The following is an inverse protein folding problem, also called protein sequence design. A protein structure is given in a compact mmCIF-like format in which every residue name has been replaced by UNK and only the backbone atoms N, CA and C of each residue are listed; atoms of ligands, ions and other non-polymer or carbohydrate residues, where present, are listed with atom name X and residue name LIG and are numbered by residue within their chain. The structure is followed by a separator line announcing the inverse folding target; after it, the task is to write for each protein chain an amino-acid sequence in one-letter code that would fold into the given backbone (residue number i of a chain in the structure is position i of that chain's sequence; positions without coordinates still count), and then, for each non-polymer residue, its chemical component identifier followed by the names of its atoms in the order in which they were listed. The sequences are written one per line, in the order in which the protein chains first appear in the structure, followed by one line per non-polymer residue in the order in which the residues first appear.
data_IF_625161296673
#
_entry.id   IF_625161296673
#
_cell.length_a   1.000
_cell.length_b   1.000
_cell.length_c   1.000
_cell.angle_alpha   90.00
_cell.angle_beta   90.00
_cell.angle_gamma   90.00
#
_symmetry.space_group_name_H-M   'P 1'
#
loop_
_entity.id
_entity.type
_entity.pdbx_description
1 polymer ?
#
# COMPACT_ATOMS: atom_id res chain seq x y z
N UNK A 1 -11.52 28.74 -1.23
CA UNK A 1 -12.49 27.76 -0.84
C UNK A 1 -11.02 27.40 0.19
N UNK A 2 -11.41 27.27 1.47
CA UNK A 2 -10.54 26.57 2.42
C UNK A 2 -10.05 25.16 2.39
N UNK A 3 -9.17 24.63 2.59
CA UNK A 3 -9.17 23.08 2.26
C UNK A 3 -9.54 22.29 3.74
N UNK A 4 -10.06 22.80 4.13
CA UNK A 4 -11.22 22.23 5.66
C UNK A 4 -12.49 21.55 4.62
N UNK A 5 -12.93 22.88 4.49
CA UNK A 5 -14.28 22.61 3.86
C UNK A 5 -14.34 21.57 2.71
N UNK A 6 -12.91 21.48 1.53
CA UNK A 6 -13.17 20.30 0.54
C UNK A 6 -12.84 18.99 1.21
N UNK A 7 -11.77 19.05 2.28
CA UNK A 7 -12.13 17.67 3.05
C UNK A 7 -13.37 17.20 3.33
N UNK A 8 -13.83 17.77 4.24
CA UNK A 8 -15.08 17.53 5.04
C UNK A 8 -16.24 17.56 3.63
N UNK A 9 -16.31 18.01 3.30
CA UNK A 9 -17.67 18.07 1.82
C UNK A 9 -17.07 16.63 1.26
N UNK A 10 -15.54 16.42 0.54
CA UNK A 10 -15.33 15.29 0.14
C UNK A 10 -15.46 13.71 1.07
N UNK A 11 -15.14 13.73 2.34
CA UNK A 11 -15.60 12.48 3.39
C UNK A 11 -16.71 12.72 3.24
N UNK A 12 -17.92 13.09 3.31
CA UNK A 12 -18.99 13.45 3.56
C UNK A 12 -19.90 12.35 1.99
N UNK A 13 -19.06 12.90 0.95
CA UNK A 13 -19.76 12.49 -0.48
C UNK A 13 -19.00 11.31 -0.28
N UNK A 14 -18.01 10.81 0.10
CA UNK A 14 -17.75 9.13 0.21
C UNK A 14 -18.18 8.35 0.95
N UNK A 15 -18.46 8.57 2.31
CA UNK A 15 -19.65 8.37 3.21
C UNK A 15 -21.10 7.75 2.84
N UNK A 16 -21.33 9.09 1.98
CA UNK A 16 -22.52 9.04 1.51
C UNK A 16 -22.35 7.85 0.40
N UNK A 17 -21.92 7.61 -0.07
CA UNK A 17 -21.12 6.50 -1.85
C UNK A 17 -21.33 5.23 -1.10
N UNK A 18 -20.67 5.11 0.23
CA UNK A 18 -20.41 3.85 0.90
C UNK A 18 -21.97 3.60 1.39
N UNK A 19 -22.63 4.50 2.14
CA UNK A 19 -23.69 3.89 2.87
C UNK A 19 -25.14 3.75 1.80
N UNK A 20 -24.68 4.37 0.31
CA UNK A 20 -25.71 4.55 -0.16
C UNK A 20 -25.68 3.28 -1.60
N UNK A 21 -24.77 3.35 -2.43
CA UNK A 21 -24.39 3.10 -3.71
C UNK A 21 -23.53 1.11 -2.75
N UNK A 22 -22.72 2.11 -2.58
CA UNK A 22 -21.90 0.21 -1.52
C UNK A 22 -23.02 -0.63 -0.76
N UNK A 23 -23.76 -0.11 -0.28
CA UNK A 23 -25.00 -0.81 0.04
C UNK A 23 -25.93 -1.63 -0.61
N UNK A 24 -26.25 -1.07 -2.11
CA UNK A 24 -27.28 -1.24 -3.04
C UNK A 24 -26.57 -1.83 -4.06
N UNK A 25 -25.31 -1.79 -3.93
CA UNK A 25 -24.52 -2.55 -5.11
C UNK A 25 -24.10 -3.92 -4.11
N UNK A 26 -23.75 -3.90 -2.75
CA UNK A 26 -23.66 -5.27 -1.78
C UNK A 26 -25.33 -6.31 -1.83
N UNK A 27 -26.31 -5.65 -2.06
CA UNK A 27 -27.63 -6.11 -2.55
C UNK A 27 -27.90 -6.78 -3.20
N UNK A 28 -27.18 -5.95 -4.34
CA UNK A 28 -27.49 -6.31 -6.11
C UNK A 28 -26.35 -8.05 -6.25
N UNK A 29 -25.43 -7.89 -5.66
CA UNK A 29 -24.48 -9.27 -5.59
C UNK A 29 -24.92 -9.91 -4.49
N UNK A 30 -26.01 -10.03 -3.82
CA UNK A 30 -26.12 -11.03 -3.38
C UNK A 30 -25.47 -11.36 -1.86
N UNK A 31 -24.46 -10.49 -1.05
CA UNK A 31 -23.88 -10.92 -0.59
C UNK A 31 -24.94 -11.25 0.98
N UNK A 32 -24.38 -12.09 1.42
CA UNK A 32 -24.40 -12.93 2.55
C UNK A 32 -23.77 -12.68 3.57
N UNK A 33 -23.71 -12.11 4.48
CA UNK A 33 -23.06 -12.00 5.95
C UNK A 33 -23.06 -13.45 6.97
N UNK A 34 -24.77 -13.87 6.75
CA UNK A 34 -24.67 -15.59 7.44
C UNK A 34 -23.35 -16.28 7.11
N UNK A 35 -22.64 -16.52 5.33
CA UNK A 35 -22.06 -17.30 4.94
C UNK A 35 -20.55 -17.51 5.88
N UNK A 36 -19.99 -18.65 5.61
CA UNK A 36 -18.41 -19.10 5.87
C UNK A 36 -18.11 -18.36 5.18
N UNK A 37 -17.02 -17.58 5.02
CA UNK A 37 -15.76 -17.13 4.03
C UNK A 37 -14.88 -18.42 3.84
N UNK A 38 -14.24 -18.68 2.85
CA UNK A 38 -12.97 -19.76 2.24
C UNK A 38 -12.05 -20.20 3.92
N UNK A 39 -11.82 -18.57 4.01
CA UNK A 39 -10.94 -18.66 5.43
C UNK A 39 -11.36 -19.18 5.99
N UNK A 40 -12.78 -19.70 6.39
CA UNK A 40 -13.09 -20.61 7.40
C UNK A 40 -13.31 -22.16 7.18
N UNK A 41 -13.93 -22.26 5.94
CA UNK A 41 -14.33 -23.10 5.38
C UNK A 41 -13.46 -24.03 4.89
N UNK A 42 -11.95 -23.81 4.63
CA UNK A 42 -10.74 -24.25 4.05
C UNK A 42 -9.51 -24.21 4.99
N UNK A 43 -9.49 -23.84 6.14
CA UNK A 43 -8.71 -23.06 7.43
C UNK A 43 -7.60 -24.55 7.65
N UNK A 44 -6.70 -24.21 7.22
CA UNK A 44 -5.37 -24.73 7.20
C UNK A 44 -4.13 -24.13 7.62
N UNK A 45 -3.73 -23.40 8.79
CA UNK A 45 -3.33 -22.28 9.14
C UNK A 45 -1.79 -22.16 8.30
N UNK A 46 -2.04 -22.31 7.18
CA UNK A 46 -1.34 -21.36 5.96
C UNK A 46 -1.81 -20.75 4.97
N UNK A 47 -2.78 -21.10 4.12
CA UNK A 47 -3.09 -20.53 2.77
C UNK A 47 -4.63 -19.81 3.74
N UNK A 48 -5.21 -20.50 4.25
CA UNK A 48 -6.40 -19.83 4.54
C UNK A 48 -6.52 -20.01 6.84
N UNK A 49 -5.93 -18.39 6.89
CA UNK A 49 -6.27 -18.29 8.16
C UNK A 49 -7.55 -17.12 8.60
N UNK A 50 -8.14 -17.34 9.77
CA UNK A 50 -9.32 -16.68 9.76
C UNK A 50 -8.40 -15.57 10.73
N UNK A 51 -8.80 -14.23 9.90
CA UNK A 51 -8.19 -13.29 10.20
C UNK A 51 -9.14 -12.15 10.81
N UNK A 52 -9.17 -11.39 12.46
CA UNK A 52 -10.07 -10.34 12.51
C UNK A 52 -10.26 -9.04 12.00
N UNK A 53 -11.63 -8.81 11.37
CA UNK A 53 -11.64 -7.56 10.46
C UNK A 53 -10.83 -6.50 10.36
N UNK A 54 -10.42 -5.85 11.26
CA UNK A 54 -9.48 -4.77 11.53
C UNK A 54 -7.86 -4.87 11.31
N UNK A 55 -7.77 -5.96 10.89
CA UNK A 55 -6.38 -6.68 10.99
C UNK A 55 -6.46 -6.51 9.22
N UNK A 56 -7.28 -7.32 8.72
CA UNK A 56 -7.14 -7.32 7.40
C UNK A 56 -7.86 -5.70 6.49
N UNK A 57 -8.29 -4.88 7.85
CA UNK A 57 -9.30 -4.11 6.74
C UNK A 57 -7.72 -3.10 6.68
N UNK A 58 -6.76 -2.98 8.45
CA UNK A 58 -5.07 -2.62 8.07
C UNK A 58 -4.05 -3.02 6.80
N UNK A 59 -4.47 -3.93 6.58
CA UNK A 59 -3.63 -4.52 5.53
C UNK A 59 -4.13 -4.23 4.31
N UNK A 60 -5.11 -3.88 4.14
CA UNK A 60 -6.06 -3.37 2.89
C UNK A 60 -5.51 -2.15 2.76
N UNK A 61 -5.64 -0.92 3.69
CA UNK A 61 -5.75 0.33 3.31
C UNK A 61 -3.87 0.45 3.48
N UNK A 62 -3.33 -0.27 3.98
CA UNK A 62 -1.74 0.28 4.16
C UNK A 62 -1.45 -0.53 2.38
N UNK A 63 -2.01 -1.65 1.77
CA UNK A 63 -1.72 -1.90 0.48
C UNK A 63 -2.18 -1.10 -0.77
N UNK A 64 -2.92 -0.31 -0.41
CA UNK A 64 -3.68 0.58 -1.21
C UNK A 64 -3.04 2.38 -0.63
N UNK A 65 -2.79 2.38 0.39
CA UNK A 65 -2.59 3.72 0.88
C UNK A 65 -0.58 3.50 0.62
N UNK A 66 -0.28 4.27 -0.99
CA UNK A 66 0.67 4.90 -1.49
C UNK A 66 1.07 5.63 -1.83
N UNK A 67 2.12 6.09 -2.68
CA UNK A 67 2.84 6.85 -3.56
C UNK A 67 1.75 7.24 -4.31
N UNK A 68 1.14 6.33 -5.02
CA UNK A 68 0.35 6.51 -6.43
C UNK A 68 -0.91 7.48 -6.01
N UNK A 69 -1.50 7.08 -5.29
CA UNK A 69 -2.98 8.13 -4.88
C UNK A 69 -2.39 9.47 -4.44
N UNK A 70 -1.15 9.56 -3.85
CA UNK A 70 -0.25 11.02 -3.47
C UNK A 70 -0.19 11.55 -4.86
N UNK A 71 0.99 10.89 -5.82
CA UNK A 71 1.45 12.05 -6.54
C UNK A 71 0.60 11.78 -7.91
N UNK A 72 -0.26 11.07 -8.32
CA UNK A 72 -1.26 10.90 -9.49
C UNK A 72 -2.37 12.32 -9.56
N UNK A 73 -3.07 12.69 -8.37
CA UNK A 73 -3.92 14.09 -8.05
C UNK A 73 -3.03 15.03 -8.27
N UNK A 74 -1.43 14.97 -7.88
CA UNK A 74 -0.54 16.17 -7.60
C UNK A 74 -0.23 16.58 -8.81
N UNK A 75 0.18 15.22 -9.78
CA UNK A 75 0.35 15.63 -11.54
C UNK A 75 -0.95 16.06 -11.81
N UNK A 76 -1.80 15.43 -11.95
CA UNK A 76 -3.07 15.72 -12.51
C UNK A 76 -3.84 17.28 -12.03
N UNK A 77 -3.12 17.61 -11.08
CA UNK A 77 -3.70 19.46 -10.72
C UNK A 77 -3.28 20.45 -12.16
N UNK A 78 -2.51 19.95 -12.52
CA UNK A 78 -2.28 20.51 -13.88
C UNK A 78 -3.51 21.20 -14.63
N UNK A 79 -4.26 20.10 -14.45
CA UNK A 79 -5.84 20.17 -15.09
C UNK A 79 -6.64 21.37 -14.32
N UNK A 80 -6.36 21.63 -13.24
CA UNK A 80 -6.92 22.16 -12.37
C UNK A 80 -7.61 21.64 -10.65
N UNK A 81 -7.83 22.25 -10.04
CA UNK A 81 -7.79 21.86 -8.75
C UNK A 81 -9.57 20.99 -8.44
N UNK A 82 -10.37 21.63 -8.65
CA UNK A 82 -11.93 21.35 -9.37
C UNK A 82 -11.86 19.73 -10.25
N UNK A 83 -11.13 19.47 -11.30
CA UNK A 83 -11.76 18.54 -12.20
C UNK A 83 -10.92 17.35 -11.34
N UNK A 84 -9.96 17.54 -10.49
CA UNK A 84 -8.68 16.53 -10.03
C UNK A 84 -9.68 16.27 -8.78
N UNK A 85 -10.39 17.13 -7.87
CA UNK A 85 -11.02 16.84 -6.98
C UNK A 85 -12.65 16.08 -7.22
N UNK A 86 -13.54 16.20 -8.53
CA UNK A 86 -14.13 15.98 -9.26
C UNK A 86 -14.01 13.86 -9.55
N UNK A 87 -12.72 14.30 -10.16
CA UNK A 87 -12.22 12.85 -10.15
C UNK A 87 -12.25 11.95 -9.49
N UNK A 88 -11.33 12.19 -8.43
CA UNK A 88 -11.25 11.31 -7.06
C UNK A 88 -12.41 11.19 -6.52
N UNK A 89 -13.37 11.87 -6.66
CA UNK A 89 -14.34 11.38 -5.70
C UNK A 89 -15.69 10.86 -6.81
N UNK A 90 -15.88 11.09 -7.98
CA UNK A 90 -16.38 10.05 -8.79
C UNK A 90 -15.91 8.52 -9.50
N UNK A 91 -14.24 8.91 -9.61
CA UNK A 91 -13.88 7.92 -9.98
C UNK A 91 -13.74 7.18 -8.90
N UNK A 92 -13.11 7.06 -7.67
CA UNK A 92 -12.87 6.71 -6.59
C UNK A 92 -14.39 5.74 -5.91
N UNK A 93 -15.65 6.21 -6.17
CA UNK A 93 -16.82 5.70 -6.15
C UNK A 93 -17.22 5.00 -7.15
N UNK A 94 -16.92 5.26 -8.16
CA UNK A 94 -17.73 4.32 -9.28
C UNK A 94 -17.05 3.53 -9.55
N UNK A 95 -15.84 3.80 -9.85
CA UNK A 95 -14.82 2.44 -10.97
C UNK A 95 -13.81 2.08 -9.87
N UNK A 96 -13.11 2.87 -9.03
CA UNK A 96 -12.17 2.55 -8.11
C UNK A 96 -12.92 1.22 -7.09
N UNK A 97 -13.80 1.88 -6.19
CA UNK A 97 -14.41 1.06 -5.11
C UNK A 97 -15.19 0.32 -5.80
N UNK A 98 -15.86 0.17 -6.38
CA UNK A 98 -16.88 -0.91 -7.29
C UNK A 98 -15.49 -2.45 -7.80
N UNK A 99 -14.24 -1.64 -8.33
CA UNK A 99 -13.54 -3.04 -9.07
C UNK A 99 -12.41 -3.34 -7.57
N UNK A 100 -12.50 -2.90 -7.08
CA UNK A 100 -11.78 -3.51 -5.65
C UNK A 100 -12.63 -4.94 -5.14
N UNK A 101 -13.82 -3.98 -5.01
CA UNK A 101 -15.17 -4.53 -4.24
C UNK A 101 -15.57 -5.59 -4.88
N UNK A 102 -15.58 -5.55 -6.17
CA UNK A 102 -15.72 -6.60 -7.32
C UNK A 102 -15.37 -7.73 -7.16
N UNK A 103 -13.34 -7.64 -7.65
CA UNK A 103 -12.58 -8.63 -7.76
C UNK A 103 -12.40 -9.32 -5.92
N UNK A 104 -12.60 -9.03 -5.49
CA UNK A 104 -12.85 -9.33 -3.86
C UNK A 104 -13.52 -10.59 -3.73
N UNK A 105 -15.12 -10.16 -4.35
CA UNK A 105 -15.91 -10.83 -4.53
C UNK A 105 -16.20 -11.92 -4.95
N UNK A 106 -15.75 -12.08 -6.55
CA UNK A 106 -15.36 -12.53 -7.39
C UNK A 106 -14.36 -14.04 -6.44
N UNK A 107 -13.22 -13.23 -5.73
CA UNK A 107 -12.38 -14.33 -5.40
C UNK A 107 -13.11 -15.24 -4.27
N UNK A 108 -13.63 -14.66 -3.65
CA UNK A 108 -14.40 -14.95 -2.49
C UNK A 108 -15.34 -15.77 -2.97
N UNK A 109 -16.25 -16.06 -3.58
CA UNK A 109 -16.80 -16.78 -4.80
C UNK A 109 -16.14 -18.01 -5.29
N UNK A 110 -15.18 -17.95 -5.28
CA UNK A 110 -14.25 -19.02 -6.10
C UNK A 110 -12.92 -19.12 -5.40
N UNK A 111 -13.66 -19.81 -4.00
CA UNK A 111 -12.67 -20.02 -2.61
C UNK A 111 -11.30 -19.51 -2.58
N UNK A 112 -11.21 -18.19 -2.83
CA UNK A 112 -10.46 -17.16 -2.59
C UNK A 112 -9.08 -17.47 -3.57
N UNK A 113 -9.54 -17.89 -4.61
CA UNK A 113 -8.44 -17.99 -6.05
C UNK A 113 -7.96 -16.34 -6.25
N UNK A 114 -6.95 -16.42 -7.21
CA UNK A 114 -6.74 -15.37 -8.08
C UNK A 114 -7.52 -15.10 -9.42
N UNK A 115 -7.63 -14.14 -9.30
CA UNK A 115 -8.14 -13.66 -10.59
C UNK A 115 -7.96 -14.11 -11.94
N UNK A 116 -7.16 -14.86 -11.98
CA UNK A 116 -6.20 -15.51 -13.16
C UNK A 116 -7.43 -17.10 -13.52
N UNK A 117 -7.02 -17.43 -11.92
CA UNK A 117 -7.37 -18.80 -12.14
C UNK A 117 -9.15 -18.48 -12.43
N UNK A 118 -9.84 -17.67 -11.88
CA UNK A 118 -11.42 -17.15 -12.02
C UNK A 118 -11.46 -17.06 -13.67
N UNK A 119 -10.77 -16.46 -14.35
CA UNK A 119 -10.62 -16.02 -15.88
C UNK A 119 -10.58 -18.01 -16.55
N UNK A 120 -9.59 -18.59 -15.74
CA UNK A 120 -9.35 -19.60 -16.51
C UNK A 120 -10.48 -21.17 -16.45
N UNK A 121 -11.31 -20.49 -15.32
CA UNK A 121 -12.56 -21.41 -15.15
C UNK A 121 -14.12 -20.90 -15.57
N UNK A 122 -14.08 -19.59 -15.70
CA UNK A 122 -15.77 -18.74 -16.63
C UNK A 122 -15.60 -18.63 -17.98
N UNK A 123 -14.12 -18.35 -18.38
CA UNK A 123 -13.73 -18.10 -19.95
C UNK A 123 -13.04 -18.84 -20.78
N UNK A 124 -11.39 -19.28 -20.63
CA UNK A 124 -10.98 -20.07 -21.17
C UNK A 124 -9.43 -19.63 -21.02
N UNK A 125 -8.61 -20.47 -20.86
CA UNK A 125 -6.80 -20.99 -20.76
C UNK A 125 -6.08 -19.55 -21.53
N UNK A 126 -6.36 -19.40 -22.51
CA UNK A 126 -6.07 -18.18 -23.54
C UNK A 126 -6.21 -16.77 -23.07
N UNK A 127 -7.43 -16.77 -22.81
CA UNK A 127 -7.68 -15.27 -21.84
C UNK A 127 -6.79 -15.41 -20.44
N UNK A 128 -6.59 -16.52 -19.40
CA UNK A 128 -6.01 -16.53 -18.42
C UNK A 128 -4.32 -16.07 -18.57
N UNK A 129 -3.75 -16.83 -20.03
CA UNK A 129 -2.83 -16.42 -20.51
C UNK A 129 -2.46 -14.97 -20.70
N UNK A 130 -3.46 -14.13 -21.58
CA UNK A 130 -3.23 -13.27 -21.80
C UNK A 130 -3.25 -12.08 -20.71
N UNK A 131 -4.45 -12.59 -19.71
CA UNK A 131 -4.39 -11.58 -18.59
C UNK A 131 -2.99 -11.46 -17.91
N UNK A 132 -2.27 -12.71 -17.35
CA UNK A 132 -1.33 -13.37 -17.04
C UNK A 132 -0.11 -12.24 -17.75
N UNK A 133 -0.16 -12.11 -19.25
CA UNK A 133 1.25 -11.43 -19.59
C UNK A 133 0.91 -9.62 -19.33
N UNK A 134 -0.57 -9.57 -19.09
CA UNK A 134 -0.61 -8.13 -19.51
C UNK A 134 -0.16 -7.71 -17.77
N UNK A 135 -1.35 -8.25 -16.81
CA UNK A 135 -0.29 -8.23 -15.50
C UNK A 135 0.46 -8.71 -15.05
N UNK A 136 1.70 -8.92 -16.05
CA UNK A 136 2.74 -8.94 -15.79
C UNK A 136 3.68 -7.82 -15.91
N UNK A 137 3.58 -7.88 -16.96
CA UNK A 137 4.23 -6.44 -17.83
C UNK A 137 3.68 -5.28 -17.21
N UNK A 138 2.22 -4.97 -16.54
CA UNK A 138 1.88 -3.98 -15.94
C UNK A 138 2.80 -4.41 -14.82
N UNK A 139 2.97 -4.88 -13.89
CA UNK A 139 3.39 -5.10 -12.39
C UNK A 139 5.29 -5.25 -12.81
N UNK A 140 5.95 -4.74 -13.68
CA UNK A 140 7.13 -4.54 -13.96
C UNK A 140 7.13 -2.95 -14.02
N UNK A 141 6.42 -2.43 -14.73
CA UNK A 141 5.96 -0.85 -15.31
C UNK A 141 5.51 -0.04 -13.89
N UNK A 142 5.04 -0.62 -13.06
CA UNK A 142 4.62 -0.50 -11.46
C UNK A 142 5.77 -0.09 -10.36
N UNK A 143 6.69 -1.56 -10.63
CA UNK A 143 7.65 -1.60 -9.64
C UNK A 143 8.42 -0.46 -10.55
N UNK A 144 8.55 -0.46 -11.40
CA UNK A 144 9.94 0.79 -12.28
C UNK A 144 9.30 1.96 -12.10
N UNK A 145 7.86 2.30 -11.99
CA UNK A 145 7.16 3.65 -11.70
C UNK A 145 7.61 3.96 -10.18
N UNK A 146 7.44 3.24 -9.40
CA UNK A 146 7.53 3.18 -8.21
C UNK A 146 8.80 3.88 -7.42
N UNK A 147 9.89 2.86 -8.40
CA UNK A 147 11.59 2.91 -7.75
C UNK A 147 11.82 4.06 -8.37
N UNK A 148 11.43 4.84 -9.06
CA UNK A 148 11.65 6.38 -10.04
C UNK A 148 11.43 7.28 -8.68
N UNK A 149 9.89 6.94 -8.60
CA UNK A 149 9.25 7.93 -7.52
C UNK A 149 10.35 8.01 -6.48
N UNK A 150 10.54 6.99 -5.46
CA UNK A 150 11.76 6.88 -4.45
C UNK A 150 12.64 7.69 -5.02
N UNK A 151 13.21 6.92 -6.11
CA UNK A 151 14.49 7.43 -6.19
C UNK A 151 14.92 9.24 -6.37
N UNK A 152 13.64 9.85 -6.98
CA UNK A 152 13.64 11.13 -7.18
C UNK A 152 13.48 11.29 -5.87
N UNK A 153 13.01 10.77 -4.46
CA UNK A 153 12.63 11.78 -3.72
C UNK A 153 14.01 11.71 -2.87
N UNK A 154 15.19 11.07 -2.91
CA UNK A 154 16.50 10.44 -2.72
C UNK A 154 17.54 11.16 -2.59
N UNK A 155 17.10 11.72 -4.41
CA UNK A 155 18.23 11.86 -4.93
C UNK A 155 18.66 13.45 -4.41
N UNK A 156 20.12 13.41 -5.00
CA UNK A 156 20.95 14.47 -4.40
C UNK A 156 21.00 15.15 -6.02
N UNK A 157 21.36 16.66 -6.53
CA UNK A 157 21.56 16.76 -7.69
C UNK A 157 20.65 17.31 -8.82
N UNK A 158 19.85 16.82 -8.39
CA UNK A 158 18.30 16.75 -9.67
C UNK A 158 18.21 18.63 -10.36
N UNK A 159 17.83 18.56 -11.80
CA UNK A 159 17.97 19.94 -12.20
C UNK A 159 16.65 20.92 -10.86
N UNK A 160 17.09 21.87 -11.05
CA UNK A 160 16.38 23.31 -10.23
C UNK A 160 16.35 22.65 -8.33
N UNK A 161 16.98 21.92 -8.13
CA UNK A 161 16.96 21.13 -6.81
C UNK A 161 17.92 22.47 -6.34
N UNK A 162 17.04 23.00 -5.30
CA UNK A 162 17.30 24.30 -3.77
C UNK A 162 18.00 23.21 -2.83
N UNK A 163 19.18 24.27 -1.84
CA UNK A 163 19.71 23.45 -0.79
C UNK A 163 18.81 22.76 0.59
N UNK A 164 17.78 23.63 0.44
CA UNK A 164 16.76 23.14 1.62
C UNK A 164 16.00 21.80 1.08
N UNK A 165 15.41 21.90 -0.25
CA UNK A 165 15.40 20.32 -1.13
C UNK A 165 16.34 19.42 -0.93
N UNK A 166 17.28 19.43 -1.20
CA UNK A 166 18.64 18.65 -1.24
C UNK A 166 18.40 18.04 0.00
N UNK A 167 18.39 18.68 1.48
CA UNK A 167 18.90 18.50 2.52
C UNK A 167 17.31 17.46 3.04
N UNK A 168 16.24 17.97 2.54
CA UNK A 168 14.92 17.49 2.77
C UNK A 168 14.77 15.88 2.32
N UNK A 169 15.44 15.49 0.84
CA UNK A 169 15.88 14.11 0.21
C UNK A 169 16.98 13.71 1.50
N UNK A 170 17.97 13.75 1.63
CA UNK A 170 18.91 13.63 2.07
C UNK A 170 18.04 12.88 3.40
N UNK A 171 17.61 13.64 4.30
CA UNK A 171 16.92 13.72 5.96
C UNK A 171 15.63 12.15 4.92
N UNK A 172 15.01 12.22 4.42
CA UNK A 172 14.09 11.26 3.81
C UNK A 172 14.66 9.68 3.21
N UNK A 173 15.46 10.14 2.56
CA UNK A 173 16.46 9.12 2.33
C UNK A 173 17.30 8.30 3.86
N UNK A 174 17.78 8.81 4.76
CA UNK A 174 17.93 8.12 5.45
C UNK A 174 17.13 7.81 6.45
N UNK A 175 16.16 8.42 7.15
CA UNK A 175 14.52 7.64 7.88
C UNK A 175 14.61 6.66 7.07
N UNK A 176 14.30 6.67 5.83
CA UNK A 176 14.05 5.47 4.95
C UNK A 176 14.24 4.25 5.53
N UNK A 177 16.02 4.34 5.04
CA UNK A 177 17.21 3.17 5.46
C UNK A 177 17.34 2.99 6.66
N UNK A 178 17.04 4.19 7.64
CA UNK A 178 17.32 3.24 9.40
C UNK A 178 15.54 2.41 9.48
N UNK A 179 14.74 3.03 8.83
CA UNK A 179 13.56 2.61 9.02
C UNK A 179 13.17 0.95 8.21
N UNK A 180 14.51 0.38 7.41
CA UNK A 180 14.24 -0.61 7.20
C UNK A 180 14.99 -1.25 8.07
N UNK A 181 16.08 -0.96 8.39
CA UNK A 181 16.85 -2.10 9.34
C UNK A 181 16.68 -2.14 10.93
N UNK A 182 15.75 -1.28 11.32
CA UNK A 182 14.73 -0.88 12.76
C UNK A 182 14.07 -2.02 12.44
N UNK A 183 13.01 -1.80 11.34
CA UNK A 183 12.29 -3.38 11.06
C UNK A 183 13.00 -4.64 10.77
N UNK A 184 13.41 -4.69 10.32
CA UNK A 184 14.65 -6.28 10.14
C UNK A 184 15.09 -6.37 11.37
N UNK A 185 15.60 -5.36 12.43
CA UNK A 185 15.85 -5.82 14.13
C UNK A 185 14.63 -6.41 14.99
N UNK A 186 13.81 -5.57 14.60
CA UNK A 186 12.22 -5.69 15.33
C UNK A 186 12.01 -7.13 14.98
N UNK A 187 11.61 -7.35 13.77
CA UNK A 187 11.21 -8.61 13.14
C UNK A 187 12.52 -9.77 13.22
N UNK A 188 13.44 -9.76 13.87
CA UNK A 188 14.90 -10.61 14.60
C UNK A 188 14.27 -10.49 16.30
N UNK A 189 14.20 -9.62 16.95
CA UNK A 189 13.55 -9.36 18.23
C UNK A 189 12.86 -10.33 18.42
N UNK A 190 11.67 -10.30 18.11
CA UNK A 190 10.09 -10.44 17.91
C UNK A 190 9.99 -12.21 17.46
N UNK A 191 10.72 -12.46 16.70
CA UNK A 191 10.48 -14.07 16.08
C UNK A 191 10.30 -14.58 17.87
N UNK A 192 8.60 -15.47 17.37
CA UNK A 192 9.48 -16.87 18.52
C UNK A 192 8.86 -16.24 20.14
N UNK A 193 8.38 -15.05 20.10
CA UNK A 193 8.05 -14.06 21.36
C UNK A 193 6.83 -13.53 21.39
N UNK A 194 6.01 -14.08 22.51
CA UNK A 194 4.68 -13.78 22.66
C UNK A 194 4.50 -12.23 23.51
N UNK A 195 4.79 -10.65 23.03
CA UNK A 195 4.70 -9.90 23.60
C UNK A 195 2.98 -9.27 23.54
N UNK A 196 2.92 -8.72 24.57
CA UNK A 196 1.86 -8.54 25.12
C UNK A 196 1.50 -6.98 23.82
N UNK A 197 0.46 -6.76 23.17
CA UNK A 197 -0.27 -6.03 22.43
C UNK A 197 -0.08 -4.70 22.85
N UNK A 198 0.12 -3.94 23.77
CA UNK A 198 0.32 -3.00 24.69
C UNK A 198 1.96 -2.48 24.36
N UNK A 199 3.03 -3.50 24.90
CA UNK A 199 4.10 -3.38 24.79
C UNK A 199 4.79 -3.28 23.13
N UNK A 200 4.08 -4.13 22.51
CA UNK A 200 4.28 -4.17 21.09
C UNK A 200 4.11 -2.54 20.36
N UNK A 201 2.95 -1.90 20.88
CA UNK A 201 2.68 -0.71 20.13
C UNK A 201 3.07 0.54 20.74
N UNK A 202 3.91 0.32 22.02
CA UNK A 202 4.77 1.37 22.63
C UNK A 202 6.07 1.28 22.22
N UNK A 203 6.83 -0.12 21.70
CA UNK A 203 7.96 0.29 21.06
C UNK A 203 7.91 0.31 19.85
N UNK A 204 7.05 0.17 19.34
CA UNK A 204 7.05 0.57 17.88
C UNK A 204 6.89 1.86 17.72
N UNK A 205 6.26 2.74 18.35
CA UNK A 205 6.39 4.45 18.71
C UNK A 205 7.56 5.05 18.89
N UNK A 206 7.93 4.14 19.87
CA UNK A 206 9.16 5.22 20.44
C UNK A 206 10.84 4.34 19.14
N UNK A 207 10.77 3.19 18.55
CA UNK A 207 11.53 3.12 17.36
C UNK A 207 11.46 4.13 16.41
N UNK A 208 9.83 4.27 16.21
CA UNK A 208 9.90 5.35 15.15
C UNK A 208 10.18 6.78 15.26
N UNK A 209 9.99 7.24 16.33
CA UNK A 209 10.49 8.51 17.03
C UNK A 209 12.38 8.54 17.07
N UNK A 210 12.55 7.63 16.97
CA UNK A 210 14.28 7.26 17.57
C UNK A 210 14.91 7.51 15.94
N UNK A 211 14.54 6.38 15.30
CA UNK A 211 14.45 6.78 13.89
C UNK A 211 14.43 7.80 12.91
N UNK A 212 12.95 8.29 13.06
CA UNK A 212 12.94 9.69 12.67
C UNK A 212 13.83 10.79 13.04
N UNK A 213 13.87 11.08 14.56
CA UNK A 213 14.70 11.82 15.21
C UNK A 213 16.40 11.65 14.41
N UNK A 214 17.18 10.34 14.43
CA UNK A 214 18.25 10.03 14.10
C UNK A 214 18.36 10.43 12.21
N UNK A 215 17.44 10.09 11.46
CA UNK A 215 17.71 10.26 10.62
C UNK A 215 17.15 12.12 9.97
N UNK A 216 16.80 12.76 10.63
CA UNK A 216 16.87 14.28 10.51
C UNK A 216 17.92 14.82 10.86
N UNK A 217 18.28 14.37 12.13
CA UNK A 217 19.87 15.03 12.60
C UNK A 217 20.89 14.25 12.19
N UNK A 218 20.78 13.38 11.38
CA UNK A 218 22.01 13.15 11.40
C UNK A 218 22.30 12.21 9.21
N UNK A 219 21.66 13.18 8.47
CA UNK A 219 21.31 12.88 7.08
C UNK A 219 22.49 13.00 5.83
N UNK A 220 23.56 11.81 5.98
CA UNK A 220 24.90 11.72 5.38
C UNK A 220 25.15 10.92 4.38
N UNK A 221 23.49 10.54 3.94
CA UNK A 221 23.91 9.54 2.69
C UNK A 221 23.29 10.80 1.39
N UNK A 222 24.05 10.93 0.38
CA UNK A 222 24.05 11.91 -0.46
C UNK A 222 23.89 11.12 -1.99
N UNK A 223 23.40 10.86 -2.71
CA UNK A 223 23.54 9.92 -4.00
C UNK A 223 22.69 10.62 -5.16
N UNK A 224 23.15 10.19 -5.95
CA UNK A 224 22.82 10.30 -7.01
C UNK A 224 21.03 9.92 -7.50
N UNK A 225 19.88 10.26 -8.83
CA UNK A 225 19.09 9.28 -9.21
C UNK A 225 19.37 8.12 -9.44
N UNK A 226 20.28 7.45 -10.60
CA UNK A 226 21.00 6.45 -11.13
C UNK A 226 21.56 5.44 -9.99
N UNK A 227 22.25 6.22 -8.76
CA UNK A 227 22.99 4.89 -7.77
C UNK A 227 21.60 5.06 -7.07
N UNK A 228 20.48 5.96 -6.83
CA UNK A 228 19.64 5.17 -5.88
C UNK A 228 18.62 4.01 -6.80
N UNK A 229 18.11 4.20 -8.19
CA UNK A 229 17.66 3.31 -8.63
C UNK A 229 18.13 1.63 -8.74
N UNK A 230 19.51 2.14 -8.72
CA UNK A 230 19.92 0.64 -8.63
C UNK A 230 20.10 -0.05 -7.33
N UNK A 231 20.52 0.79 -6.40
CA UNK A 231 20.18 0.06 -4.59
C UNK A 231 19.03 -0.53 -4.31
N UNK A 232 17.59 0.59 -4.96
CA UNK A 232 16.27 0.49 -4.96
C UNK A 232 16.18 -0.78 -5.44
N UNK A 233 16.73 -1.02 -6.71
CA UNK A 233 16.35 -2.36 -7.47
C UNK A 233 17.21 -3.65 -7.03
N UNK A 234 18.08 -3.96 -6.03
CA UNK A 234 18.54 -4.66 -5.01
C UNK A 234 17.93 -4.64 -3.80
N UNK A 235 17.11 -3.80 -3.76
CA UNK A 235 16.55 -4.08 -2.52
C UNK A 235 15.45 -4.63 -2.79
N UNK A 236 14.37 -4.50 -3.91
CA UNK A 236 13.30 -5.33 -4.37
C UNK A 236 13.77 -6.50 -4.51
N UNK A 237 14.72 -6.80 -5.21
CA UNK A 237 15.03 -8.28 -5.13
C UNK A 237 15.41 -9.08 -3.73
N UNK A 238 16.20 -8.71 -3.04
CA UNK A 238 16.66 -9.10 -1.82
C UNK A 238 15.33 -9.43 -0.85
N UNK A 239 14.14 -8.38 -1.07
CA UNK A 239 13.02 -8.04 -0.11
C UNK A 239 11.94 -9.15 -1.08
N UNK A 240 11.63 -9.93 -2.40
CA UNK A 240 10.97 -10.36 -2.65
C UNK A 240 10.96 -11.79 -2.19
N UNK A 241 12.87 -12.16 -1.95
CA UNK A 241 12.94 -13.32 -1.59
C UNK A 241 13.00 -13.52 -0.03
N UNK A 242 13.19 -12.64 0.70
CA UNK A 242 13.17 -12.36 2.16
C UNK A 242 11.75 -13.10 2.64
N UNK A 243 11.99 -14.12 3.54
CA UNK A 243 10.91 -14.61 4.38
C UNK A 243 10.35 -13.14 5.26
N UNK A 244 8.62 -13.20 5.10
CA UNK A 244 8.15 -12.59 5.08
C UNK A 244 7.97 -11.76 6.40
N UNK A 245 8.47 -12.72 7.48
CA UNK A 245 8.54 -12.57 8.86
C UNK A 245 9.80 -11.75 9.55
N UNK A 246 10.76 -11.38 8.49
CA UNK A 246 12.17 -10.84 8.26
C UNK A 246 11.93 -9.36 8.26
N UNK A 247 10.71 -8.92 7.22
CA UNK A 247 11.01 -7.45 6.64
C UNK A 247 9.92 -7.46 6.17
N UNK A 248 8.60 -7.90 5.35
CA UNK A 248 7.38 -7.66 5.29
C UNK A 248 6.67 -7.34 6.31
N UNK A 249 6.16 -8.42 7.31
CA UNK A 249 5.58 -8.04 8.66
C UNK A 249 5.80 -7.30 9.88
N UNK A 250 7.05 -7.00 10.05
CA UNK A 250 7.87 -6.21 11.05
C UNK A 250 7.36 -4.65 10.11
N UNK A 251 7.81 -4.53 8.66
CA UNK A 251 7.93 -3.53 8.19
C UNK A 251 6.31 -2.61 8.17
N UNK A 252 5.49 -3.39 7.66
CA UNK A 252 3.91 -3.58 7.48
C UNK A 252 3.32 -2.82 9.06
N UNK A 253 3.49 -3.42 9.75
CA UNK A 253 3.35 -2.98 11.09
C UNK A 253 3.93 -1.93 12.05
N UNK A 254 4.96 -1.66 11.40
CA UNK A 254 6.00 -0.21 12.19
C UNK A 254 4.85 0.88 11.22
N UNK A 255 5.16 0.36 9.79
CA UNK A 255 4.69 1.67 8.73
C UNK A 255 2.79 2.02 9.33
N UNK A 256 1.87 1.00 9.70
CA UNK A 256 0.83 1.14 10.17
C UNK A 256 0.68 2.40 11.03
N UNK A 257 1.45 2.89 11.94
CA UNK A 257 1.87 3.84 13.40
C UNK A 257 2.42 5.00 12.68
N UNK A 258 2.91 4.91 11.14
CA UNK A 258 3.84 6.03 10.61
C UNK A 258 2.61 7.05 10.00
N UNK A 259 1.60 6.05 8.80
CA UNK A 259 0.93 6.35 8.09
C UNK A 259 -0.31 6.92 8.43
#
# INVERSE_FOLDING_TARGET
MNALVIFLVGAAIIVVGYLTYGRWLAKQWGIDPSRPTPAHELEDGVDFVPSKPYVVLGHHFSSIAGAGPINGPIQASVFGWVPVLLWILIGGIFFGAVHDFGSLFASLRHKGRSLAAVIDENIDHSAKRLFCIFAYLTLILVVAAFASIVANTFAVGLANQTEASALANRQTAMISILFIAIAIFWGLVTKGRQISDATNIISAIVMIIIVVSLGYNIPVISLDYTTWMLILGVYVLVASVAPVWILLQPRDYLSSYLL
#
